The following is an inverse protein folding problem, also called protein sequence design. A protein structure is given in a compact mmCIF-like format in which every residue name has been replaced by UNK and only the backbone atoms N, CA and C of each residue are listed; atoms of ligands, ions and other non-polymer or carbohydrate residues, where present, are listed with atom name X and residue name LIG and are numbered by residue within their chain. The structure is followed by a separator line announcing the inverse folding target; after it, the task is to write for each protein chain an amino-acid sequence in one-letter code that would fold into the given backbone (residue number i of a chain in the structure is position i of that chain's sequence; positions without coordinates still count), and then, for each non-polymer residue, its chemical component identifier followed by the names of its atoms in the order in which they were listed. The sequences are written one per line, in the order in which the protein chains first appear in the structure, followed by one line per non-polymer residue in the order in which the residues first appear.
data_IF_981909674267
#
_entry.id   IF_981909674267
#
_cell.length_a   1.000
_cell.length_b   1.000
_cell.length_c   1.000
_cell.angle_alpha   90.00
_cell.angle_beta   90.00
_cell.angle_gamma   90.00
#
_symmetry.space_group_name_H-M   'P 1'
#
loop_
_entity.id
_entity.type
_entity.pdbx_description
1 polymer ?
#
# COMPACT_ATOMS: atom_id res chain seq x y z
N UNK A 1 22.21 -6.60 -20.16
CA UNK A 1 22.43 -8.18 -18.80
C UNK A 1 21.83 -7.66 -17.47
N UNK A 2 22.40 -6.46 -16.51
CA UNK A 2 21.71 -6.08 -15.50
C UNK A 2 20.38 -5.50 -15.95
N UNK A 3 19.81 -4.86 -16.75
CA UNK A 3 18.24 -4.63 -16.92
C UNK A 3 17.95 -5.42 -16.73
N UNK A 4 18.00 -6.21 -17.31
CA UNK A 4 16.86 -7.60 -17.12
C UNK A 4 16.72 -8.26 -16.00
N UNK A 5 17.64 -8.15 -14.89
CA UNK A 5 18.13 -8.98 -13.87
C UNK A 5 17.29 -8.04 -13.04
N UNK A 6 17.13 -6.65 -12.78
CA UNK A 6 16.59 -5.95 -12.03
C UNK A 6 15.19 -5.75 -11.97
N UNK A 7 14.33 -6.26 -13.72
CA UNK A 7 13.20 -6.42 -14.05
C UNK A 7 12.84 -7.93 -13.31
N UNK A 8 13.63 -8.91 -13.72
CA UNK A 8 13.24 -10.22 -13.00
C UNK A 8 13.78 -10.21 -11.53
N UNK A 9 14.13 -9.40 -10.89
CA UNK A 9 13.95 -9.23 -9.25
C UNK A 9 12.89 -8.44 -8.82
N UNK A 10 12.27 -7.28 -10.10
CA UNK A 10 10.70 -6.70 -9.67
C UNK A 10 9.55 -7.34 -9.56
N UNK A 11 9.76 -8.40 -11.06
CA UNK A 11 8.67 -9.51 -11.40
C UNK A 11 8.86 -10.63 -10.20
N UNK A 12 9.79 -10.77 -9.70
CA UNK A 12 9.91 -11.87 -8.12
C UNK A 12 9.36 -11.71 -7.17
N UNK A 13 9.68 -9.92 -7.01
CA UNK A 13 8.79 -9.25 -5.75
C UNK A 13 7.49 -9.24 -5.68
N UNK A 14 6.96 -8.39 -6.96
CA UNK A 14 5.37 -8.61 -7.30
C UNK A 14 5.00 -9.68 -7.01
N UNK A 15 5.26 -10.92 -7.56
CA UNK A 15 5.02 -12.18 -6.95
C UNK A 15 5.12 -12.44 -6.09
N UNK A 16 6.12 -12.40 -5.61
CA UNK A 16 6.12 -13.19 -3.49
C UNK A 16 5.06 -11.70 -2.59
N UNK A 17 4.97 -10.57 -2.85
CA UNK A 17 4.12 -9.69 -2.23
C UNK A 17 2.67 -10.30 -1.98
N UNK A 18 2.13 -10.37 -3.15
CA UNK A 18 0.70 -11.11 -3.69
C UNK A 18 0.56 -12.69 -3.07
N UNK A 19 1.58 -13.08 -3.05
CA UNK A 19 1.70 -14.60 -2.46
C UNK A 19 1.44 -14.60 -1.06
N UNK A 20 2.64 -13.73 -0.54
CA UNK A 20 2.23 -13.73 0.77
C UNK A 20 1.35 -12.81 1.41
N UNK A 21 0.81 -12.08 0.87
CA UNK A 21 -0.66 -11.54 1.24
C UNK A 21 -2.20 -12.33 1.30
N UNK A 22 -1.88 -12.95 -0.25
CA UNK A 22 -3.06 -13.95 -0.06
C UNK A 22 -3.46 -15.32 0.27
N UNK A 23 -1.61 -16.02 0.39
CA UNK A 23 -1.36 -17.14 1.56
C UNK A 23 -1.39 -16.92 2.61
N UNK A 24 -0.42 -16.28 3.43
CA UNK A 24 -0.13 -15.95 4.75
C UNK A 24 -0.82 -15.27 5.21
N UNK A 25 -1.46 -14.00 4.46
CA UNK A 25 -1.70 -12.85 5.72
C UNK A 25 -3.29 -12.98 5.61
N UNK A 26 -4.23 -13.29 4.71
CA UNK A 26 -5.47 -13.28 4.45
C UNK A 26 -6.24 -14.52 5.39
N UNK A 27 -5.12 -15.76 5.47
CA UNK A 27 -5.42 -16.57 6.77
C UNK A 27 -5.22 -16.90 7.84
N UNK A 28 -5.11 -15.55 8.41
CA UNK A 28 -4.34 -15.57 9.84
C UNK A 28 -5.74 -14.95 10.47
N UNK A 29 -5.75 -15.00 11.56
CA UNK A 29 -6.57 -14.67 12.46
C UNK A 29 -7.43 -12.92 12.35
N UNK A 30 -8.49 -12.74 12.60
CA UNK A 30 -9.50 -11.56 11.87
C UNK A 30 -8.38 -10.51 12.13
N UNK A 31 -7.97 -10.30 13.45
CA UNK A 31 -7.26 -8.62 13.80
C UNK A 31 -5.58 -8.84 12.29
N UNK A 32 -4.95 -9.66 12.50
CA UNK A 32 -4.26 -9.78 11.80
C UNK A 32 -3.81 -10.18 10.20
N UNK A 33 -5.01 -10.46 9.94
CA UNK A 33 -5.61 -10.74 8.10
C UNK A 33 -6.10 -9.01 7.70
N UNK A 34 -5.89 -8.26 8.48
CA UNK A 34 -6.03 -7.25 7.87
C UNK A 34 -4.98 -6.48 8.16
N UNK A 35 -3.83 -6.94 7.62
CA UNK A 35 -2.47 -6.39 7.47
C UNK A 35 -2.38 -6.01 6.07
N UNK A 36 -2.11 -4.90 5.17
CA UNK A 36 -2.03 -4.76 3.96
C UNK A 36 -0.23 -4.97 3.27
N UNK A 37 -0.10 -5.77 3.20
CA UNK A 37 1.48 -5.88 2.44
C UNK A 37 1.72 -5.58 1.32
N UNK A 38 0.45 -5.26 0.45
CA UNK A 38 0.28 -4.83 -0.73
C UNK A 38 0.71 -2.98 -0.72
N UNK A 39 -0.08 -2.57 0.29
CA UNK A 39 -0.15 -1.08 0.22
C UNK A 39 1.39 -0.65 1.19
N UNK A 40 1.85 -1.67 1.80
CA UNK A 40 2.73 -1.15 2.49
C UNK A 40 3.66 -1.01 1.71
N UNK A 41 4.23 -2.08 0.80
CA UNK A 41 5.08 -2.50 -0.02
C UNK A 41 5.09 -1.20 -0.78
N UNK A 42 3.94 -0.76 -1.54
CA UNK A 42 4.04 0.28 -2.06
C UNK A 42 4.11 2.02 -1.64
N UNK A 43 3.80 2.17 -0.43
CA UNK A 43 3.92 3.36 0.42
C UNK A 43 5.53 3.42 0.18
N UNK A 44 6.26 2.24 0.99
CA UNK A 44 7.59 2.07 1.10
C UNK A 44 8.61 2.29 -0.47
N UNK A 45 7.96 1.91 -1.27
CA UNK A 45 8.51 2.08 -3.07
C UNK A 45 8.17 3.48 -2.79
N UNK A 46 7.14 4.29 -2.78
CA UNK A 46 6.84 5.71 -3.14
C UNK A 46 8.05 6.13 -2.36
N UNK A 47 8.66 6.08 -0.58
CA UNK A 47 9.93 6.25 -0.35
C UNK A 47 11.43 6.67 -0.75
N UNK A 48 11.57 5.48 -1.36
CA UNK A 48 12.29 5.18 -1.98
C UNK A 48 13.25 5.16 -3.64
N UNK A 49 12.04 4.86 -4.65
CA UNK A 49 11.59 4.78 -5.71
C UNK A 49 11.29 6.14 -6.23
N UNK A 50 11.14 6.36 -7.89
CA UNK A 50 10.17 7.30 -8.34
C UNK A 50 9.31 6.96 -8.48
N UNK A 51 7.87 8.15 -8.80
CA UNK A 51 7.17 7.86 -8.96
C UNK A 51 6.29 7.26 -10.04
N UNK A 52 7.30 7.14 -11.33
CA UNK A 52 7.20 6.81 -12.28
C UNK A 52 7.30 4.75 -12.19
N UNK A 53 8.24 4.56 -11.34
CA UNK A 53 8.54 3.31 -11.46
C UNK A 53 7.17 2.84 -10.33
N UNK A 54 7.04 3.66 -9.32
CA UNK A 54 5.61 2.81 -7.85
C UNK A 54 5.03 2.85 -8.94
N UNK A 55 4.16 3.40 -9.74
CA UNK A 55 2.66 3.61 -10.73
C UNK A 55 3.02 2.23 -11.72
N UNK A 56 4.12 1.87 -11.89
CA UNK A 56 4.27 0.46 -12.80
C UNK A 56 4.26 -0.41 -11.36
N UNK A 57 4.57 0.00 -10.51
CA UNK A 57 4.73 -2.03 -9.79
C UNK A 57 2.97 -1.45 -9.29
N UNK A 58 2.60 -0.62 -9.18
CA UNK A 58 1.27 -0.80 -8.30
C UNK A 58 0.35 -1.07 -9.10
N UNK A 59 0.22 -0.80 -10.72
CA UNK A 59 -0.32 -1.61 -11.75
C UNK A 59 0.30 -2.95 -11.56
N UNK A 60 1.65 -3.55 -11.59
CA UNK A 60 1.86 -4.83 -11.53
C UNK A 60 1.61 -5.98 -10.67
N UNK A 61 1.09 -5.06 -9.16
CA UNK A 61 0.53 -5.97 -7.77
C UNK A 61 -1.05 -5.95 -8.11
N UNK A 62 -1.80 -5.02 -8.76
CA UNK A 62 -2.85 -4.57 -9.12
C UNK A 62 -3.62 -5.90 -10.14
N UNK A 63 -2.51 -5.82 -10.96
CA UNK A 63 -2.91 -6.71 -12.48
C UNK A 63 -3.23 -8.23 -12.04
N UNK A 64 -1.94 -8.70 -10.75
CA UNK A 64 -2.22 -9.67 -10.06
C UNK A 64 -2.94 -10.27 -9.05
N UNK A 65 -3.10 -9.16 -8.14
CA UNK A 65 -4.56 -9.38 -7.48
C UNK A 65 -5.11 -9.59 -8.25
N UNK A 66 -5.78 -8.84 -9.10
CA UNK A 66 -6.86 -8.84 -9.75
C UNK A 66 -7.25 -10.69 -10.76
N UNK A 67 -5.57 -10.79 -11.01
CA UNK A 67 -6.06 -12.33 -11.55
C UNK A 67 -6.18 -13.30 -10.63
N UNK A 68 -5.79 -13.02 -8.95
CA UNK A 68 -6.42 -14.29 -8.31
C UNK A 68 -7.62 -13.85 -7.56
N UNK A 69 -8.62 -12.79 -7.75
CA UNK A 69 -9.55 -12.11 -7.02
C UNK A 69 -10.75 -12.72 -8.01
N UNK A 70 -12.03 -12.77 -7.23
CA UNK A 70 -13.21 -12.98 -7.88
C UNK A 70 -13.94 -11.54 -7.73
N UNK A 71 -13.43 -10.72 -8.22
CA UNK A 71 -13.78 -9.77 -8.71
C UNK A 71 -13.65 -9.23 -10.25
N UNK A 72 -14.43 -8.07 -10.41
CA UNK A 72 -13.90 -7.73 -12.16
C UNK A 72 -12.49 -7.23 -11.76
N UNK A 73 -12.36 -7.82 -13.21
CA UNK A 73 -10.67 -7.25 -13.87
C UNK A 73 -10.50 -5.77 -13.70
N UNK A 74 -9.67 -5.31 -13.25
CA UNK A 74 -9.12 -4.15 -13.11
C UNK A 74 -9.55 -2.98 -11.94
N UNK A 75 -10.36 -4.00 -10.80
CA UNK A 75 -10.64 -3.28 -9.10
C UNK A 75 -9.98 -2.88 -8.31
N UNK A 76 -8.56 -4.24 -8.20
CA UNK A 76 -7.66 -3.90 -7.31
C UNK A 76 -6.49 -3.04 -8.29
N UNK A 77 -6.18 -3.31 -9.53
CA UNK A 77 -5.56 -2.25 -10.45
C UNK A 77 -6.01 -0.61 -10.51
N UNK A 78 -7.06 -0.28 -10.66
CA UNK A 78 -7.69 1.01 -10.30
C UNK A 78 -7.47 1.50 -9.05
N UNK A 79 -7.94 0.96 -7.92
CA UNK A 79 -7.92 0.90 -6.50
C UNK A 79 -6.54 1.47 -6.35
N UNK A 80 -5.40 0.68 -6.47
CA UNK A 80 -3.81 0.79 -5.94
C UNK A 80 -2.95 2.16 -7.04
N UNK A 81 -3.92 1.90 -8.03
CA UNK A 81 -3.44 2.89 -9.20
C UNK A 81 -3.94 4.22 -8.44
N UNK A 82 -5.01 4.79 -8.18
CA UNK A 82 -5.24 6.21 -7.33
C UNK A 82 -5.11 6.39 -6.02
N UNK A 83 -5.13 5.64 -5.02
CA UNK A 83 -3.74 5.38 -3.98
C UNK A 83 -2.88 5.71 -3.97
N UNK A 84 -1.68 5.45 -4.72
CA UNK A 84 -0.71 5.63 -5.04
C UNK A 84 -0.36 7.16 -5.84
N UNK A 85 -1.24 7.54 -6.84
CA UNK A 85 -1.58 8.81 -7.30
C UNK A 85 -1.48 9.74 -6.19
N UNK A 86 -2.86 9.79 -5.20
CA UNK A 86 -3.27 10.29 -3.89
C UNK A 86 -1.81 10.16 -2.77
N UNK A 87 -1.40 9.26 -2.94
CA UNK A 87 -0.14 8.97 -1.78
C UNK A 87 1.21 10.30 -2.16
N UNK A 88 1.51 10.05 -3.86
CA UNK A 88 2.36 10.93 -4.22
C UNK A 88 1.97 12.37 -4.40
N UNK A 89 0.35 12.73 -4.68
CA UNK A 89 -0.02 14.14 -4.16
C UNK A 89 0.70 14.63 -3.39
N UNK A 90 0.32 14.03 -1.90
CA UNK A 90 0.26 14.31 -0.77
C UNK A 90 2.04 14.65 -0.80
N UNK A 91 2.97 13.68 -0.81
CA UNK A 91 4.01 13.68 -0.58
C UNK A 91 4.21 15.27 -1.41
N UNK A 92 4.37 15.18 -2.42
CA UNK A 92 4.97 16.55 -3.22
C UNK A 92 4.36 17.74 -2.76
N UNK A 93 3.30 17.64 -2.55
CA UNK A 93 2.42 19.18 -1.96
C UNK A 93 2.66 19.37 -0.43
N UNK A 94 2.65 18.46 0.47
CA UNK A 94 2.52 18.59 1.77
C UNK A 94 3.38 17.70 2.72
N UNK A 95 4.04 17.19 2.47
CA UNK A 95 4.99 16.25 3.01
C UNK A 95 6.51 16.62 2.38
N UNK A 96 6.65 17.86 2.29
CA UNK A 96 8.39 17.96 1.52
C UNK A 96 9.13 17.89 2.86
N UNK A 97 8.80 17.32 4.16
CA UNK A 97 10.31 16.91 4.51
C UNK A 97 9.57 15.38 5.21
N UNK A 98 11.16 14.42 4.54
CA UNK A 98 10.98 13.19 4.43
C UNK A 98 11.37 12.51 5.99
N UNK A 99 10.65 12.89 6.93
CA UNK A 99 9.83 12.66 7.96
C UNK A 99 9.76 11.84 8.72
N UNK A 100 9.55 11.06 9.84
CA UNK A 100 9.21 9.78 10.11
C UNK A 100 7.62 10.39 10.15
N UNK A 101 6.92 11.63 10.44
CA UNK A 101 6.19 11.94 10.68
C UNK A 101 5.34 11.96 9.24
N UNK A 102 6.03 12.28 8.31
CA UNK A 102 5.42 12.29 7.52
C UNK A 102 4.85 11.52 6.57
N UNK A 103 5.77 9.91 6.89
CA UNK A 103 5.36 8.82 6.33
C UNK A 103 4.47 8.02 7.36
N UNK A 104 4.40 8.13 8.16
CA UNK A 104 3.34 7.79 9.28
C UNK A 104 1.80 8.40 8.53
N UNK A 105 1.62 10.03 8.32
CA UNK A 105 0.88 10.78 7.90
C UNK A 105 0.49 10.13 6.87
N UNK A 106 1.29 9.75 5.98
CA UNK A 106 0.98 9.54 4.47
C UNK A 106 0.26 7.64 4.45
N UNK A 107 0.91 7.19 5.32
CA UNK A 107 0.76 5.51 5.16
C UNK A 107 -0.85 5.71 5.71
N UNK A 108 -1.38 6.59 6.89
CA UNK A 108 -2.96 6.70 7.55
C UNK A 108 -3.49 7.14 6.58
N UNK A 109 -3.23 8.21 5.18
CA UNK A 109 -4.11 8.53 4.51
C UNK A 109 -4.48 7.70 3.05
N UNK A 110 -3.12 7.00 2.89
CA UNK A 110 -2.95 5.88 2.24
C UNK A 110 -4.48 4.77 2.55
N UNK A 111 -3.86 4.27 3.19
CA UNK A 111 -4.86 3.32 4.17
C UNK A 111 -6.61 3.95 3.86
N UNK A 112 -6.83 5.25 4.51
CA UNK A 112 -8.14 5.74 4.59
C UNK A 112 -8.33 5.40 3.29
N UNK A 113 -8.11 5.82 2.13
CA UNK A 113 -8.02 5.85 0.71
C UNK A 113 -8.14 4.49 -0.22
N UNK A 114 -7.55 3.73 0.62
CA UNK A 114 -7.59 2.69 -0.57
C UNK A 114 -8.58 1.75 0.07
N UNK A 115 -9.72 1.63 1.71
CA UNK A 115 -10.42 1.67 2.14
C UNK A 115 -11.49 1.94 1.49
N UNK A 116 -12.05 3.24 1.48
CA UNK A 116 -12.78 3.99 1.02
C UNK A 116 -12.48 3.47 -0.75
N UNK A 117 -11.87 3.73 -1.49
CA UNK A 117 -11.96 3.39 -2.75
C UNK A 117 -12.26 1.86 -3.02
N UNK A 118 -11.88 0.86 -2.50
CA UNK A 118 -12.23 0.05 -2.43
C UNK A 118 -13.37 -0.56 -1.97
N UNK A 119 -14.05 -0.16 -0.74
CA UNK A 119 -14.98 -0.72 -0.56
C UNK A 119 -16.24 -0.06 -1.20
N UNK A 120 -15.61 1.42 -1.99
CA UNK A 120 -17.18 2.40 -2.53
C UNK A 120 -17.07 1.88 -3.64
N UNK A 121 -16.13 0.96 -4.85
CA UNK A 121 -16.16 0.14 -5.65
C UNK A 121 -17.01 -1.30 -5.43
N UNK A 122 -17.01 -1.53 -4.51
CA UNK A 122 -17.54 -2.82 -3.93
C UNK A 122 -19.22 -2.85 -3.53
N UNK A 123 -19.16 -1.60 -3.39
CA UNK A 123 -21.11 -1.25 -3.07
C UNK A 123 -21.84 -1.13 -4.82
N UNK A 124 -20.98 -0.08 -5.55
CA UNK A 124 -21.33 -0.11 -6.96
C UNK A 124 -20.94 -0.97 -7.83
N UNK A 125 -19.92 -2.38 -7.65
CA UNK A 125 -20.34 -3.31 -8.43
C UNK A 125 -21.54 -4.46 -8.01
N UNK A 126 -21.87 -4.27 -6.60
CA UNK A 126 -23.05 -5.16 -5.93
C UNK A 126 -24.28 -4.23 -5.69
N UNK A 127 -24.32 -2.90 -6.85
CA UNK A 127 -25.40 -2.09 -6.29
C UNK A 127 -26.77 -2.87 -7.23
N UNK A 128 -27.29 -4.00 -7.23
CA UNK A 128 -28.61 -4.54 -7.25
C UNK A 128 -28.42 -5.24 -6.11
N UNK A 129 -27.68 -5.69 -5.15
CA UNK A 129 -28.15 -6.50 -4.07
C UNK A 129 -27.86 -5.62 -2.92
N UNK A 130 -29.45 -6.31 -1.70
CA UNK A 130 -29.69 -5.59 -0.88
C UNK A 130 -28.49 -5.17 0.21
N UNK A 131 -27.56 -5.05 0.06
CA UNK A 131 -26.07 -4.44 0.84
C UNK A 131 -26.39 -3.34 1.11
N UNK A 132 -26.44 -3.09 2.43
CA UNK A 132 -26.34 -1.86 3.14
C UNK A 132 -25.30 -1.32 2.73
N UNK A 133 -25.16 0.58 2.85
CA UNK A 133 -24.59 1.04 2.74
C UNK A 133 -22.73 0.97 3.80
N UNK A 134 -21.61 0.67 2.79
CA UNK A 134 -20.81 0.11 3.55
C UNK A 134 -20.35 1.02 4.98
N UNK A 135 -20.67 2.39 5.15
CA UNK A 135 -20.20 3.26 5.89
C UNK A 135 -21.03 3.34 7.14
N UNK A 136 -22.16 2.11 6.67
CA UNK A 136 -23.09 1.80 8.16
C UNK A 136 -22.90 1.09 8.99
N UNK A 137 -21.97 0.25 8.53
CA UNK A 137 -21.37 -1.04 8.77
C UNK A 137 -20.32 -1.00 9.79
N UNK A 138 -20.53 -1.51 11.11
CA UNK A 138 -19.73 -1.60 12.02
C UNK A 138 -18.50 -2.40 11.95
N UNK A 139 -18.50 -3.45 10.98
CA UNK A 139 -17.40 -4.54 10.21
C UNK A 139 -16.21 -3.85 9.44
N UNK A 140 -16.72 -2.42 8.96
CA UNK A 140 -16.12 -1.92 7.87
C UNK A 140 -14.92 -0.73 8.52
N UNK A 141 -15.41 -0.66 9.59
CA UNK A 141 -14.93 1.10 10.55
C UNK A 141 -13.75 0.13 11.77
N UNK A 142 -14.15 -0.84 12.29
CA UNK A 142 -13.47 -2.18 12.74
C UNK A 142 -12.12 -2.76 12.05
N UNK A 143 -12.46 -3.27 10.43
CA UNK A 143 -11.66 -3.70 9.62
C UNK A 143 -10.41 -2.17 9.31
N UNK A 144 -11.01 -1.16 9.19
CA UNK A 144 -10.31 -0.11 9.04
C UNK A 144 -9.58 0.43 10.33
N UNK A 145 -9.89 0.22 11.54
CA UNK A 145 -9.07 0.17 12.62
C UNK A 145 -8.04 -0.62 13.24
N UNK A 146 -8.36 -1.55 12.50
CA UNK A 146 -7.17 -2.67 12.68
C UNK A 146 -6.41 -2.71 11.63
N UNK A 147 -6.63 -2.17 10.41
CA UNK A 147 -5.82 -2.14 9.41
C UNK A 147 -4.77 -1.00 9.43
N UNK A 148 -5.31 0.22 10.16
CA UNK A 148 -4.69 1.31 10.36
C UNK A 148 -3.42 0.97 11.36
N UNK A 149 -4.16 0.35 12.76
CA UNK A 149 -3.36 0.01 13.64
C UNK A 149 -1.57 -0.71 12.97
N UNK A 150 -1.95 -1.70 12.22
CA UNK A 150 -1.18 -2.67 11.75
C UNK A 150 -0.49 -1.63 11.02
N UNK A 151 -0.47 -1.50 9.57
CA UNK A 151 0.26 -0.56 8.54
C UNK A 151 0.83 0.54 9.36
N UNK A 152 0.09 1.23 10.11
CA UNK A 152 1.19 2.53 11.35
C UNK A 152 2.32 1.57 12.23
N UNK A 153 1.92 0.65 12.50
CA UNK A 153 2.88 -0.04 13.53
C UNK A 153 3.97 -0.60 12.81
N UNK A 154 3.74 -0.86 11.42
CA UNK A 154 4.69 -1.69 10.74
C UNK A 154 5.59 -0.69 9.98
N UNK A 155 5.29 0.30 9.60
CA UNK A 155 5.74 1.59 9.51
C UNK A 155 6.77 1.74 10.51
N UNK A 156 6.24 2.25 11.94
CA UNK A 156 7.08 2.71 12.73
C UNK A 156 8.18 2.36 13.27
N UNK A 157 7.87 0.51 13.10
CA UNK A 157 8.51 -0.19 13.41
C UNK A 157 9.75 -0.18 12.13
N UNK A 158 9.39 -0.34 10.80
CA UNK A 158 10.45 0.19 9.91
C UNK A 158 11.37 1.00 10.03
N UNK A 159 10.93 2.44 9.97
CA UNK A 159 11.43 3.75 10.27
C UNK A 159 12.42 3.70 11.73
N UNK A 160 11.76 2.80 12.48
CA UNK A 160 12.81 2.88 14.16
C UNK A 160 13.92 1.75 13.64
N UNK A 161 13.88 0.74 13.07
CA UNK A 161 15.03 -0.20 12.35
C UNK A 161 16.39 1.05 11.35
N UNK A 162 15.31 0.92 10.38
CA UNK A 162 15.75 2.20 9.63
C UNK A 162 17.06 3.24 10.58
N UNK A 163 16.60 3.98 11.52
CA UNK A 163 17.24 5.05 12.10
C UNK A 163 17.93 3.93 12.99
N UNK A 164 18.02 3.51 13.47
CA UNK A 164 19.29 2.13 14.68
C UNK A 164 20.71 1.96 13.22
N UNK A 165 20.37 1.34 12.05
CA UNK A 165 21.27 1.51 11.06
C UNK A 165 22.01 2.76 10.48
N UNK A 166 21.54 3.93 10.41
CA UNK A 166 21.80 4.67 9.71
C UNK A 166 22.61 5.80 10.30
N UNK A 167 22.07 5.55 11.99
CA UNK A 167 23.56 6.60 13.08
C UNK A 167 24.89 5.35 12.70
N UNK A 168 25.02 4.67 11.55
CA UNK A 168 26.48 4.69 10.99
C UNK A 168 26.51 5.07 9.53
N UNK A 169 25.29 5.65 9.13
CA UNK A 169 25.70 5.86 7.73
C UNK A 169 25.18 7.11 7.56
N UNK A 170 26.15 8.26 7.65
CA UNK A 170 26.53 10.03 7.39
C UNK A 170 25.64 10.32 6.27
N UNK A 171 25.55 11.15 6.22
CA UNK A 171 24.16 12.11 5.47
C UNK A 171 24.55 11.82 3.95
N UNK A 172 24.03 11.23 3.03
CA UNK A 172 23.44 10.77 1.52
C UNK A 172 22.95 11.88 0.99
N UNK A 173 22.21 12.49 1.95
CA UNK A 173 20.66 13.44 1.86
C UNK A 173 20.81 14.82 1.93
N UNK A 174 22.21 15.43 2.22
CA UNK A 174 23.09 16.53 1.68
C UNK A 174 23.45 16.61 -0.47
N UNK A 175 22.45 16.42 -1.04
CA UNK A 175 22.69 17.03 -2.66
C UNK A 175 22.02 18.32 -3.18
N UNK A 176 22.68 19.20 -2.39
CA UNK A 176 22.08 20.27 -2.84
C UNK A 176 21.32 20.64 -4.59
N UNK A 177 20.25 21.53 -4.55
CA UNK A 177 19.91 21.64 -6.10
C UNK A 177 20.90 22.52 -6.80
#
# INVERSE_FOLDING_TARGET
MKKYFIALLYIGLLFLVVFLQLSLINSWPYAFSRINIILLALILFLFFLDFKTVILLALGLGLLTDIFSWQLFGFYTLTLFLVVFLADFLLANWFTNRSTYSFLALTFFATLSYNFILYGLFYLSNFLSDRGFFLWQANFWAGLGWELVWNLGIIFLFFWVMNLTTTRLKPVFLDKR
#
